data_IF_625523255380
#
_entry.id   IF_625523255380
#
_cell.length_a   1.000
_cell.length_b   1.000
_cell.length_c   1.000
_cell.angle_alpha   90.00
_cell.angle_beta   90.00
_cell.angle_gamma   90.00
#
_symmetry.space_group_name_H-M   'P 1'
#
loop_
_entity.id
_entity.type
_entity.pdbx_description
1 polymer ?
#
# COMPACT_ATOMS: atom_id res chain seq x y z
N UNK A 1 11.06 11.59 -12.87
CA UNK A 1 10.15 10.52 -13.57
C UNK A 1 10.42 8.97 -12.81
N UNK A 2 11.62 8.53 -13.41
CA UNK A 2 12.11 6.95 -13.30
C UNK A 2 11.72 6.97 -11.76
N UNK A 3 12.48 7.48 -11.07
CA UNK A 3 12.53 7.68 -9.77
C UNK A 3 11.33 7.67 -8.92
N UNK A 4 10.15 8.52 -9.22
CA UNK A 4 8.86 8.20 -8.88
C UNK A 4 8.71 7.08 -8.61
N UNK A 5 8.52 6.70 -10.27
CA UNK A 5 7.72 4.90 -10.50
C UNK A 5 8.71 4.10 -9.84
N UNK A 6 10.05 4.23 -9.94
CA UNK A 6 10.24 2.71 -8.81
C UNK A 6 10.06 3.64 -7.46
N UNK A 7 10.07 4.47 -6.44
CA UNK A 7 9.50 5.13 -5.53
C UNK A 7 8.53 3.98 -4.91
N UNK A 8 7.14 4.32 -5.97
CA UNK A 8 5.77 3.85 -6.41
C UNK A 8 5.63 2.18 -6.09
N UNK A 9 6.45 1.64 -6.88
CA UNK A 9 6.95 0.40 -7.25
C UNK A 9 7.06 -0.50 -5.96
N UNK A 10 8.42 0.44 -5.62
CA UNK A 10 8.82 -0.40 -3.95
C UNK A 10 8.05 -0.46 -3.14
N UNK A 11 7.43 1.07 -2.62
CA UNK A 11 5.87 1.02 -1.66
C UNK A 11 5.18 0.09 -1.53
N UNK A 12 4.35 0.14 -3.25
CA UNK A 12 3.30 -0.76 -3.15
C UNK A 12 3.46 -2.46 -3.71
N UNK A 13 4.71 -2.64 -3.60
CA UNK A 13 5.43 -4.20 -3.77
C UNK A 13 5.53 -4.48 -2.48
N UNK A 14 5.98 -3.68 -1.69
CA UNK A 14 5.77 -4.39 -0.31
C UNK A 14 4.60 -4.66 0.51
N UNK A 15 5.34 -5.59 1.39
CA UNK A 15 3.69 -6.78 1.97
C UNK A 15 2.93 -5.66 2.75
N UNK A 16 1.62 -5.87 2.48
CA UNK A 16 0.72 -5.15 3.43
C UNK A 16 -0.83 -5.67 3.39
N UNK A 17 -1.54 -5.51 4.26
CA UNK A 17 -2.95 -5.69 4.32
C UNK A 17 -3.69 -5.61 2.78
N UNK A 18 -3.62 -5.03 2.08
CA UNK A 18 -3.85 -5.15 0.79
C UNK A 18 -3.12 -6.11 0.01
N UNK A 19 -1.89 -6.38 -0.09
CA UNK A 19 -1.31 -6.90 -0.71
C UNK A 19 -1.59 -8.56 -0.68
N UNK A 20 -1.72 -8.83 0.78
CA UNK A 20 -1.40 -10.10 1.40
C UNK A 20 -3.09 -10.80 1.21
N UNK A 21 -4.18 -9.56 1.08
CA UNK A 21 -5.57 -9.86 0.91
C UNK A 21 -5.48 -10.70 -0.90
N UNK A 22 -4.74 -9.92 -1.86
CA UNK A 22 -4.39 -10.18 -3.13
C UNK A 22 -4.05 -11.33 -2.75
N UNK A 23 -2.93 -11.54 -2.51
CA UNK A 23 -2.06 -12.87 -1.97
C UNK A 23 -3.58 -13.95 -2.14
N UNK A 24 -3.95 -13.63 -1.14
CA UNK A 24 -5.16 -14.66 -0.71
C UNK A 24 -6.19 -15.05 -1.14
N UNK A 25 -6.52 -13.98 -2.04
CA UNK A 25 -7.68 -14.03 -3.28
C UNK A 25 -7.40 -14.91 -4.15
N UNK A 26 -5.57 -14.55 -4.50
CA UNK A 26 -5.20 -15.49 -5.72
C UNK A 26 -4.78 -16.79 -5.10
N UNK A 27 -4.72 -17.47 -3.93
CA UNK A 27 -4.67 -18.66 -3.38
C UNK A 27 -5.91 -19.41 -3.11
N UNK A 28 -7.20 -18.73 -3.11
CA UNK A 28 -8.28 -19.01 -2.93
C UNK A 28 -8.95 -19.80 -4.15
N UNK A 29 -8.89 -18.42 -4.91
CA UNK A 29 -9.89 -17.95 -5.86
C UNK A 29 -9.23 -18.21 -7.40
N UNK A 30 -8.02 -18.18 -7.43
CA UNK A 30 -6.76 -18.30 -8.64
C UNK A 30 -7.40 -16.91 -9.30
N UNK A 31 -6.45 -16.78 -10.27
CA UNK A 31 -6.00 -15.59 -10.87
C UNK A 31 -6.91 -15.06 -11.86
N UNK A 32 -7.76 -15.98 -12.77
CA UNK A 32 -8.81 -15.37 -13.59
C UNK A 32 -9.93 -14.79 -12.67
N UNK A 33 -10.41 -15.10 -11.13
CA UNK A 33 -11.27 -14.59 -10.28
C UNK A 33 -11.00 -13.38 -10.19
N UNK A 34 -9.56 -13.25 -9.47
CA UNK A 34 -8.99 -12.84 -8.31
C UNK A 34 -8.18 -11.34 -9.04
N UNK A 35 -7.73 -11.33 -9.87
CA UNK A 35 -7.14 -10.09 -10.95
C UNK A 35 -7.94 -8.69 -10.60
N UNK A 36 -9.61 -9.28 -10.89
CA UNK A 36 -10.34 -7.24 -11.03
C UNK A 36 -10.31 -6.69 -9.85
N UNK A 37 -9.55 -7.72 -8.99
CA UNK A 37 -9.29 -7.01 -7.09
C UNK A 37 -7.87 -5.85 -7.45
N UNK A 38 -6.95 -6.01 -8.32
CA UNK A 38 -6.36 -5.18 -8.53
C UNK A 38 -6.48 -3.74 -9.09
N UNK A 39 -8.00 -3.70 -10.02
CA UNK A 39 -8.68 -2.56 -10.19
C UNK A 39 -9.60 -2.00 -8.86
N UNK A 40 -9.57 -2.60 -8.07
CA UNK A 40 -10.28 -1.77 -6.71
C UNK A 40 -9.22 -1.56 -6.13
N UNK A 41 -8.24 -2.38 -6.24
CA UNK A 41 -7.26 -1.63 -5.24
C UNK A 41 -7.08 0.01 -5.93
N UNK A 42 -6.73 -0.09 -7.28
CA UNK A 42 -6.30 1.05 -8.18
C UNK A 42 -7.17 2.45 -7.75
N UNK A 43 -8.58 1.90 -8.07
CA UNK A 43 -9.51 2.58 -7.30
C UNK A 43 -9.63 2.82 -6.04
N UNK A 44 -9.26 2.18 -5.11
CA UNK A 44 -9.35 2.58 -3.79
C UNK A 44 -8.13 3.44 -2.89
N UNK A 45 -6.88 3.39 -3.86
CA UNK A 45 -5.90 4.32 -3.91
C UNK A 45 -5.58 5.30 -4.17
N UNK A 46 -6.76 5.69 -5.82
CA UNK A 46 -6.65 6.30 -6.33
C UNK A 46 -7.28 7.88 -5.83
N UNK A 47 -8.62 7.07 -5.24
CA UNK A 47 -9.39 7.78 -4.29
C UNK A 47 -9.13 8.64 -2.75
N UNK A 48 -8.27 7.73 -2.13
CA UNK A 48 -7.43 8.17 -1.50
C UNK A 48 -6.45 9.11 -1.32
N UNK A 49 -5.72 8.71 -2.02
CA UNK A 49 -4.63 9.84 -2.70
C UNK A 49 -5.44 11.28 -3.30
N UNK A 50 -6.40 11.00 -4.08
CA UNK A 50 -6.61 12.38 -4.47
C UNK A 50 -8.01 13.38 -3.33
N UNK A 51 -8.39 12.37 -2.52
CA UNK A 51 -8.71 13.34 -1.36
C UNK A 51 -7.95 13.50 -0.20
N UNK A 52 -6.85 13.05 -0.20
CA UNK A 52 -5.60 13.47 0.82
C UNK A 52 -4.64 14.34 -0.26
N UNK A 53 -4.20 14.06 -1.16
CA UNK A 53 -3.66 15.28 -2.15
C UNK A 53 -4.47 16.48 -1.96
N UNK A 54 -5.22 16.71 -2.20
CA UNK A 54 -6.66 17.75 -2.33
C UNK A 54 -6.20 18.75 -0.95
N UNK A 55 -6.36 17.39 -0.03
CA UNK A 55 -6.53 18.33 1.42
C UNK A 55 -5.89 18.60 1.88
N UNK A 56 -4.22 18.55 1.68
CA UNK A 56 -3.14 18.79 1.62
C UNK A 56 -2.39 19.55 0.97
N UNK A 57 -3.22 20.19 -0.44
CA UNK A 57 -2.60 21.07 -1.15
C UNK A 57 -3.44 22.24 -0.34
N UNK A 58 -4.56 22.68 -0.21
CA UNK A 58 -5.04 23.52 0.11
C UNK A 58 -4.55 23.87 1.58
N UNK A 59 -4.70 23.23 2.44
CA UNK A 59 -4.31 23.11 4.33
C UNK A 59 -3.12 23.34 4.11
N UNK A 60 -2.02 22.80 3.64
CA UNK A 60 -0.81 22.72 3.53
C UNK A 60 -0.18 24.11 4.15
N UNK A 61 -0.75 24.92 2.82
CA UNK A 61 0.01 26.25 3.22
C UNK A 61 -0.60 26.96 4.63
N UNK A 62 -1.52 26.44 5.28
CA UNK A 62 -1.87 27.39 6.73
C UNK A 62 -1.32 26.45 8.03
N UNK A 63 -1.01 25.42 7.28
CA UNK A 63 -0.64 24.34 8.37
C UNK A 63 0.30 23.69 7.78
N UNK A 64 1.59 23.64 7.82
CA UNK A 64 2.61 22.78 7.48
C UNK A 64 2.74 21.61 8.23
N UNK A 65 2.68 21.73 9.35
CA UNK A 65 2.63 20.71 10.79
C UNK A 65 1.62 19.68 10.47
N UNK A 66 0.40 19.69 9.35
CA UNK A 66 -0.48 18.53 9.36
C UNK A 66 -0.20 17.67 8.28
N UNK A 67 0.79 17.95 7.45
CA UNK A 67 1.51 16.97 6.47
C UNK A 67 2.46 15.98 7.37
N UNK A 68 3.02 16.72 8.22
CA UNK A 68 4.11 16.10 9.23
C UNK A 68 3.21 15.09 10.25
N UNK A 69 2.22 15.49 11.02
CA UNK A 69 1.19 14.67 11.69
C UNK A 69 0.89 13.72 10.04
N UNK A 70 0.32 13.91 9.53
CA UNK A 70 -0.11 12.76 8.53
C UNK A 70 0.58 11.80 8.59
N UNK A 71 1.72 11.91 8.22
CA UNK A 71 2.67 11.21 7.90
C UNK A 71 3.04 10.41 8.97
N UNK A 72 3.47 10.95 10.07
CA UNK A 72 3.29 10.39 11.15
C UNK A 72 2.34 8.96 11.97
N UNK A 73 1.02 9.79 11.87
CA UNK A 73 -0.01 8.67 11.89
C UNK A 73 0.26 7.83 10.83
N UNK A 74 0.41 7.74 9.48
CA UNK A 74 0.70 6.75 8.57
C UNK A 74 1.74 5.89 8.96
N UNK A 75 2.27 6.52 9.14
CA UNK A 75 3.81 5.11 9.66
C UNK A 75 3.50 4.41 11.06
N UNK A 76 2.83 4.97 11.66
CA UNK A 76 2.55 4.56 13.19
C UNK A 76 1.52 3.60 12.35
N UNK A 77 0.45 3.74 12.09
CA UNK A 77 -0.39 2.78 11.05
C UNK A 77 0.60 1.78 10.86
N UNK A 78 1.35 1.79 9.67
CA UNK A 78 1.93 1.23 9.15
C UNK A 78 2.67 -0.17 9.79
N UNK A 79 3.48 0.88 10.73
CA UNK A 79 4.13 -0.47 12.06
C UNK A 79 3.26 -1.28 12.61
N UNK A 80 2.28 -0.94 13.21
CA UNK A 80 0.95 -1.62 13.80
C UNK A 80 0.54 -2.65 13.41
N UNK A 81 0.49 -2.06 11.92
CA UNK A 81 -0.06 -3.38 10.94
C UNK A 81 0.87 -4.37 10.75
N UNK A 82 2.20 -3.75 10.28
CA UNK A 82 3.20 -4.56 10.34
C UNK A 82 3.31 -5.79 11.14
N UNK A 83 3.46 -5.28 12.71
CA UNK A 83 3.75 -6.15 13.77
C UNK A 83 1.72 -6.75 13.92
N UNK A 84 1.24 -6.33 13.52
CA UNK A 84 -0.09 -7.23 13.66
C UNK A 84 0.05 -8.53 13.06
N UNK A 85 0.40 -8.33 11.77
CA UNK A 85 1.01 -9.42 10.79
C UNK A 85 2.13 -10.15 10.69
N UNK A 86 2.78 -9.92 11.74
CA UNK A 86 3.68 -10.54 12.35
C UNK A 86 3.61 -11.79 13.58
N UNK A 87 2.23 -10.67 14.33
CA UNK A 87 2.21 -11.58 15.34
C UNK A 87 0.74 -12.46 15.27
N UNK A 88 0.38 -12.14 14.55
CA UNK A 88 -1.01 -13.12 14.34
C UNK A 88 -0.74 -14.81 13.40
N UNK A 89 -0.89 -15.84 14.35
CA UNK A 89 -0.92 -17.07 13.20
C UNK A 89 -1.41 -17.45 12.50
N UNK A 90 -0.94 -17.28 11.19
CA UNK A 90 -1.73 -18.14 9.97
C UNK A 90 -2.98 -18.29 10.37
N UNK A 91 -4.28 -18.33 9.87
CA UNK A 91 -5.04 -18.79 10.74
C UNK A 91 -5.15 -19.43 9.46
N UNK A 92 -5.73 -20.97 9.78
CA UNK A 92 -5.70 -22.25 9.62
C UNK A 92 -6.03 -22.39 7.85
N UNK A 93 -5.52 -22.59 6.81
CA UNK A 93 -5.74 -22.33 5.73
C UNK A 93 -6.55 -23.65 5.12
N UNK A 94 -7.67 -24.05 6.08
CA UNK A 94 -8.71 -24.98 6.04
C UNK A 94 -9.76 -24.05 5.10
N UNK A 95 -10.17 -23.39 3.89
CA UNK A 95 -11.47 -22.53 3.96
C UNK A 95 -12.60 -23.50 3.83
N UNK A 96 -13.34 -23.39 4.09
CA UNK A 96 -14.53 -23.97 4.21
C UNK A 96 -15.03 -23.66 2.12
N UNK A 97 -15.01 -24.28 1.64
CA UNK A 97 -15.31 -24.83 0.03
C UNK A 97 -15.82 -23.87 -0.46
N UNK A 98 -15.27 -23.03 -1.12
CA UNK A 98 -15.76 -21.19 -1.76
C UNK A 98 -15.67 -19.98 -0.67
N UNK A 99 -15.02 -19.94 0.09
CA UNK A 99 -14.85 -18.90 0.64
C UNK A 99 -13.75 -18.19 0.23
N UNK A 100 -14.76 -16.92 -0.11
CA UNK A 100 -13.65 -15.67 -0.85
C UNK A 100 -13.58 -14.55 -0.46
N UNK A 101 -12.49 -13.71 -0.67
CA UNK A 101 -12.62 -12.35 0.17
C UNK A 101 -13.82 -11.41 -0.76
N UNK A 102 -14.10 -11.21 0.14
CA UNK A 102 -15.26 -9.94 -0.04
C UNK A 102 -14.77 -8.66 -0.52
N UNK A 103 -15.46 -8.34 -2.33
CA UNK A 103 -14.75 -7.42 -3.01
C UNK A 103 -14.83 -5.91 -2.19
N UNK A 104 -16.10 -5.84 -1.63
CA UNK A 104 -16.37 -4.65 -0.34
C UNK A 104 -15.64 -4.47 0.72
N UNK A 105 -15.20 -5.42 1.09
CA UNK A 105 -14.04 -5.49 2.59
C UNK A 105 -12.87 -5.23 2.29
N UNK A 106 -12.68 -6.10 1.18
CA UNK A 106 -11.29 -5.64 0.24
C UNK A 106 -11.09 -3.86 -0.02
N UNK A 107 -12.06 -3.63 -0.28
CA UNK A 107 -12.29 -1.96 -0.92
C UNK A 107 -11.77 -0.84 0.29
N UNK A 108 -12.79 -1.50 1.23
CA UNK A 108 -12.99 -0.63 2.09
C UNK A 108 -11.02 -0.72 3.01
N UNK A 109 -10.72 -1.79 3.54
CA UNK A 109 -9.58 -2.06 3.73
C UNK A 109 -8.01 -1.66 2.92
N UNK A 110 -8.49 -1.24 1.80
CA UNK A 110 -7.54 -0.75 0.76
C UNK A 110 -7.71 0.66 1.01
N UNK A 111 -8.63 1.30 1.05
CA UNK A 111 -9.22 2.58 1.21
C UNK A 111 -8.68 2.77 2.71
N UNK A 112 -8.84 2.55 4.25
CA UNK A 112 -8.25 2.57 5.31
C UNK A 112 -7.02 2.58 5.29
N UNK A 113 -5.83 1.92 4.07
CA UNK A 113 -4.67 1.22 4.16
C UNK A 113 -3.88 2.45 4.05
N UNK A 114 -2.88 3.32 4.74
CA UNK A 114 -2.01 4.12 4.94
C UNK A 114 -1.37 4.26 3.52
N UNK A 115 -1.16 3.14 2.76
CA UNK A 115 0.02 3.28 1.65
C UNK A 115 -0.47 4.45 0.81
N UNK A 116 -2.07 4.80 0.24
CA UNK A 116 -2.26 6.12 -0.61
C UNK A 116 -1.74 6.90 0.11
N UNK A 117 -1.96 7.15 1.44
CA UNK A 117 -1.43 8.35 2.34
C UNK A 117 -0.12 8.73 2.31
N UNK A 118 0.94 7.63 2.51
CA UNK A 118 2.58 7.47 1.92
C UNK A 118 3.07 8.13 0.61
N UNK A 119 1.86 7.84 -0.29
CA UNK A 119 1.91 8.04 -1.67
C UNK A 119 1.89 9.44 -1.50
N UNK A 120 0.76 10.22 -1.49
CA UNK A 120 0.59 11.36 -1.70
C UNK A 120 1.71 12.27 -0.34
N UNK A 121 2.12 11.54 0.77
CA UNK A 121 3.17 12.37 1.34
C UNK A 121 4.35 12.47 1.15
N UNK A 122 5.00 11.71 0.13
CA UNK A 122 6.30 11.17 0.30
C UNK A 122 7.17 11.18 -0.99
N UNK A 123 5.91 10.77 -2.22
CA UNK A 123 6.31 10.53 -3.54
C UNK A 123 5.68 11.77 -4.09
N UNK A 124 4.67 12.47 -4.60
CA UNK A 124 3.63 12.82 -5.21
C UNK A 124 4.14 14.12 -4.85
N UNK A 125 4.81 15.18 -6.11
CA UNK A 125 4.78 17.03 -5.46
C UNK A 125 3.06 17.26 -5.50
N UNK A 126 2.67 18.24 -4.61
CA UNK A 126 1.95 19.01 -4.05
C UNK A 126 1.46 19.67 -5.48
N UNK A 127 2.49 19.94 -6.31
CA UNK A 127 1.83 20.56 -7.93
C UNK A 127 1.11 19.58 -8.53
N UNK A 128 1.53 18.35 -8.91
CA UNK A 128 0.32 17.49 -8.83
C UNK A 128 -1.24 17.28 -9.00
N UNK A 129 -1.75 18.06 -7.63
CA UNK A 129 -2.52 18.20 -7.14
C UNK A 129 -3.72 19.74 -7.46
N UNK A 130 -2.97 20.50 -7.87
CA UNK A 130 -3.08 21.83 -8.38
C UNK A 130 -3.19 22.00 -10.14
N UNK A 131 -3.03 20.84 -10.70
CA UNK A 131 -2.80 20.91 -12.17
C UNK A 131 -3.46 19.71 -12.87
N UNK A 132 -4.33 19.91 -13.57
CA UNK A 132 -5.39 18.81 -14.21
C UNK A 132 -4.57 17.95 -15.00
N UNK A 133 -3.31 18.24 -15.90
CA UNK A 133 -2.40 17.84 -16.61
C UNK A 133 -1.24 17.21 -16.16
N UNK A 134 -0.80 18.21 -14.79
CA UNK A 134 -0.30 16.92 -14.00
C UNK A 134 -0.91 15.92 -13.27
N UNK A 135 -2.06 15.61 -12.83
CA UNK A 135 -3.15 14.74 -12.04
C UNK A 135 -2.94 13.71 -13.03
N UNK A 136 -3.36 13.98 -14.33
CA UNK A 136 -3.52 13.15 -15.65
C UNK A 136 -2.52 12.31 -15.92
N UNK A 137 -1.71 12.77 -15.68
CA UNK A 137 -0.25 11.79 -16.00
C UNK A 137 -0.03 11.27 -14.67
N UNK A 138 -0.09 11.84 -13.73
CA UNK A 138 0.09 10.60 -12.24
C UNK A 138 -0.74 9.48 -12.48
N UNK A 139 -2.16 9.79 -12.72
CA UNK A 139 -3.19 8.74 -12.60
C UNK A 139 -2.58 8.08 -13.42
N UNK A 140 -2.37 7.99 -15.10
CA UNK A 140 -1.92 7.47 -15.66
C UNK A 140 -0.38 6.20 -15.41
N UNK A 141 0.85 7.25 -14.67
CA UNK A 141 1.29 6.23 -14.28
C UNK A 141 1.54 5.69 -13.38
N UNK A 142 0.53 6.14 -11.57
CA UNK A 142 0.46 5.34 -10.90
C UNK A 142 -0.75 3.86 -11.35
N UNK A 143 -1.39 4.24 -12.49
CA UNK A 143 -2.56 2.81 -12.65
C UNK A 143 -1.00 2.20 -12.95
N UNK A 144 -0.14 2.38 -14.16
CA UNK A 144 0.49 1.44 -14.49
C UNK A 144 1.65 0.67 -13.95
N UNK A 145 1.55 1.24 -13.19
CA UNK A 145 2.30 0.58 -11.15
C UNK A 145 1.40 0.01 -10.34
N UNK A 146 0.54 0.10 -9.75
CA UNK A 146 -0.62 -0.29 -8.96
C UNK A 146 -1.15 -1.42 -9.94
N UNK A 147 -1.60 -1.64 -11.18
CA UNK A 147 -2.05 -2.52 -11.77
C UNK A 147 -1.32 -3.93 -11.78
N UNK A 148 -0.26 -3.82 -12.33
CA UNK A 148 1.27 -5.11 -12.17
C UNK A 148 1.31 -5.39 -11.66
N UNK A 149 1.46 -4.59 -9.83
CA UNK A 149 2.30 -4.95 -8.60
C UNK A 149 0.82 -6.16 -8.50
N UNK A 150 -0.57 -5.32 -8.31
CA UNK A 150 -1.53 -6.00 -7.36
C UNK A 150 -1.42 -7.40 -8.57
N UNK A 151 -1.79 -7.47 -9.61
CA UNK A 151 -1.61 -8.79 -9.90
C UNK A 151 -0.69 -9.75 -10.32
N UNK A 152 0.58 -8.94 -9.83
CA UNK A 152 1.56 -10.26 -9.46
C UNK A 152 2.03 -10.41 -7.96
N UNK A 153 1.06 -10.06 -7.03
CA UNK A 153 0.26 -10.98 -5.84
C UNK A 153 -0.83 -11.63 -6.13
N UNK A 154 -1.30 -11.43 -6.54
CA UNK A 154 -2.89 -12.35 -7.02
C UNK A 154 -2.28 -13.49 -8.03
N UNK A 155 -1.00 -13.80 -8.90
CA UNK A 155 -0.51 -14.57 -9.55
C UNK A 155 0.43 -15.68 -8.81
N UNK A 156 0.92 -14.76 -7.60
CA UNK A 156 2.04 -15.18 -6.79
C UNK A 156 0.86 -16.17 -5.68
N UNK A 157 -0.08 -16.01 -5.18
CA UNK A 157 -0.91 -16.43 -4.88
C UNK A 157 -1.23 -17.64 -5.22
N UNK A 158 -2.32 -17.80 -6.50
CA UNK A 158 -2.54 -18.95 -7.38
C UNK A 158 -1.87 -19.86 -7.78
N UNK A 159 -0.25 -19.30 -7.81
CA UNK A 159 0.97 -19.97 -7.82
C UNK A 159 1.14 -20.98 -6.98
N UNK A 160 1.16 -20.57 -5.80
CA UNK A 160 0.96 -21.26 -4.46
C UNK A 160 -0.20 -22.24 -4.15
N UNK A 161 -1.34 -22.13 -4.60
CA UNK A 161 -2.43 -22.99 -4.78
C UNK A 161 -1.86 -24.36 -5.50
N UNK A 162 -1.11 -24.09 -6.62
CA UNK A 162 -0.65 -25.55 -7.76
C UNK A 162 0.32 -25.74 -7.03
N UNK A 163 1.37 -25.12 -6.82
CA UNK A 163 2.45 -26.04 -6.02
C UNK A 163 2.75 -26.61 -5.15
N UNK A 164 1.72 -27.71 -4.33
CA UNK A 164 2.41 -27.87 -2.93
C UNK A 164 3.35 -27.63 -2.20
N UNK A 165 4.49 -26.53 -2.38
CA UNK A 165 5.74 -26.03 -1.71
C UNK A 165 5.47 -26.20 -0.19
N UNK A 166 5.73 -26.98 0.47
CA UNK A 166 5.40 -26.93 1.67
C UNK A 166 6.34 -25.19 2.44
N UNK A 167 7.24 -24.52 1.98
CA UNK A 167 7.40 -23.69 2.65
C UNK A 167 7.21 -21.90 2.14
N UNK A 168 5.76 -21.82 1.42
CA UNK A 168 5.30 -20.74 1.02
C UNK A 168 4.01 -20.48 1.83
N UNK A 169 4.15 -20.76 3.00
CA UNK A 169 2.99 -20.89 4.17
C UNK A 169 2.33 -19.07 3.98
N UNK A 170 1.53 -18.80 4.46
CA UNK A 170 1.22 -17.65 4.64
C UNK A 170 1.52 -16.91 5.79
N UNK A 171 2.06 -17.74 6.85
CA UNK A 171 2.99 -17.64 7.87
C UNK A 171 4.63 -16.90 7.90
N UNK A 172 5.36 -17.61 6.47
CA UNK A 172 6.64 -16.86 5.60
C UNK A 172 6.34 -15.49 4.93
N UNK A 173 5.00 -15.47 4.38
CA UNK A 173 4.61 -14.45 3.87
C UNK A 173 4.41 -13.35 4.99
N UNK A 174 4.04 -13.26 5.89
CA UNK A 174 3.69 -12.36 7.16
C UNK A 174 4.98 -12.06 7.61
N UNK A 175 6.27 -13.06 7.84
CA UNK A 175 7.55 -12.70 8.19
C UNK A 175 7.88 -11.40 7.13
N UNK A 176 7.85 -11.44 6.21
CA UNK A 176 8.31 -10.46 5.54
C UNK A 176 7.73 -9.02 5.96
N UNK A 177 6.81 -9.37 6.76
CA UNK A 177 6.21 -7.92 7.84
C UNK A 177 7.74 -7.07 8.11
N UNK A 178 8.52 -7.88 8.27
CA UNK A 178 9.69 -7.35 9.14
C UNK A 178 10.91 -6.17 8.15
N UNK A 179 10.54 -6.47 6.74
CA UNK A 179 11.21 -5.44 5.65
C UNK A 179 10.14 -4.41 5.60
N UNK A 180 8.70 -4.58 5.97
CA UNK A 180 7.47 -3.40 6.54
C UNK A 180 8.19 -2.48 7.07
N UNK A 181 8.27 -3.22 8.32
CA UNK A 181 8.81 -2.51 9.62
C UNK A 181 10.41 -1.40 9.51
N UNK A 182 11.25 -2.40 8.82
CA UNK A 182 12.12 -1.49 8.62
C UNK A 182 12.48 -0.51 7.46
N UNK A 183 11.56 -0.65 6.61
CA UNK A 183 11.56 0.52 5.63
C UNK A 183 10.36 1.78 6.02
N UNK A 184 9.68 1.77 7.18
CA UNK A 184 8.78 2.23 7.99
C UNK A 184 9.40 3.01 8.78
N UNK A 185 10.32 2.12 9.40
CA UNK A 185 11.62 2.88 10.55
C UNK A 185 12.57 3.84 9.69
N UNK A 186 12.82 3.67 8.27
CA UNK A 186 13.53 4.24 7.33
C UNK A 186 13.16 5.85 6.97
N UNK A 187 11.86 6.12 6.68
CA UNK A 187 10.91 6.95 6.34
C UNK A 187 10.81 7.54 7.62
N UNK A 188 11.02 6.97 8.90
CA UNK A 188 10.61 7.96 9.85
C UNK A 188 11.77 8.38 10.07
N UNK A 189 13.01 7.57 10.42
CA UNK A 189 14.05 8.18 10.15
C UNK A 189 14.30 9.73 9.47
N UNK A 190 14.45 9.29 8.38
CA UNK A 190 14.95 10.52 7.06
C UNK A 190 13.41 12.17 7.24
N UNK A 191 11.97 11.21 8.24
CA UNK A 191 11.46 12.88 8.53
C UNK A 191 12.04 13.32 10.03
N UNK A 192 12.54 12.71 11.02
CA UNK A 192 13.54 13.26 11.64
C UNK A 192 14.01 13.94 11.32
N UNK A 193 15.09 13.42 10.67
CA UNK A 193 16.16 14.19 10.31
C UNK A 193 15.88 15.74 9.31
N UNK A 194 15.16 15.14 9.10
CA UNK A 194 14.13 16.67 8.12
C UNK A 194 14.04 17.93 9.29
N UNK A 195 13.27 16.92 10.39
CA UNK A 195 12.81 18.23 11.34
C UNK A 195 14.05 18.94 12.09
N UNK A 196 15.13 17.98 12.39
CA UNK A 196 16.43 17.99 12.71
C UNK A 196 17.48 19.04 12.10
N UNK A 197 17.31 19.42 10.93
CA UNK A 197 17.57 19.92 9.96
C UNK A 197 17.29 21.30 9.81
N UNK A 198 15.99 20.96 10.20
CA UNK A 198 14.84 22.45 10.20
C UNK A 198 15.01 23.30 11.44
N UNK A 199 16.18 23.19 12.73
CA UNK A 199 16.09 23.87 13.67
C UNK A 199 16.89 25.18 13.33
N UNK A 200 16.41 25.83 13.91
CA UNK A 200 16.61 26.94 13.88
C UNK A 200 18.43 28.00 13.90
N UNK A 201 18.25 28.43 12.66
CA UNK A 201 19.94 29.46 12.60
C UNK A 201 19.52 30.60 13.15
#
# INVERSE_FOLDING_TARGET
MLSVMSALGFLLLMPGPTNTLLLRSGVLSGFRLAWPLSLLECLAYLLQISFWGYLLSHIGANAPWCLKVMQFISICYLVKTSYGLWREPAADPSPLPGARVSRWHFFLLTLINPKGLLVVSFIVPVQTFADITLYGQFVMQFTAVVIPVGCAWVLFGARIKRSRHVWLTPQNINRTALVISCFALAILFRLADALISTGPA
#
